data_IF_551970493556
#
_entry.id   IF_551970493556
#
_cell.length_a   1.000
_cell.length_b   1.000
_cell.length_c   1.000
_cell.angle_alpha   90.00
_cell.angle_beta   90.00
_cell.angle_gamma   90.00
#
_symmetry.space_group_name_H-M   'P 1'
#
loop_
_entity.id
_entity.type
_entity.pdbx_description
1 polymer ?
#
# COMPACT_ATOMS: atom_id res chain seq x y z
N UNK A 1 -86.91 -47.07 20.84
CA UNK A 1 -86.77 -46.08 19.96
C UNK A 1 -85.60 -45.47 19.64
N UNK A 2 -85.11 -46.28 18.24
CA UNK A 2 -83.81 -45.91 17.78
C UNK A 2 -83.34 -44.87 16.89
N UNK A 3 -82.81 -43.87 17.37
CA UNK A 3 -82.47 -42.94 15.80
C UNK A 3 -80.74 -43.11 15.40
N UNK A 4 -80.66 -43.43 14.63
CA UNK A 4 -79.27 -43.74 13.84
C UNK A 4 -79.03 -42.19 13.50
N UNK A 5 -77.64 -42.35 13.78
CA UNK A 5 -76.80 -40.72 13.44
C UNK A 5 -75.58 -41.23 12.36
N UNK A 6 -75.62 -40.91 11.14
CA UNK A 6 -75.28 -41.00 10.08
C UNK A 6 -74.03 -39.96 10.20
N UNK A 7 -73.14 -40.87 9.79
CA UNK A 7 -71.36 -39.69 10.18
C UNK A 7 -71.06 -39.50 8.48
N UNK A 8 -70.96 -38.34 8.43
CA UNK A 8 -70.09 -38.27 6.98
C UNK A 8 -68.36 -37.86 7.46
N UNK A 9 -67.72 -38.73 6.54
CA UNK A 9 -66.13 -38.25 6.52
C UNK A 9 -65.96 -37.06 5.38
N UNK A 10 -65.35 -35.85 5.84
CA UNK A 10 -64.90 -35.09 5.41
C UNK A 10 -63.16 -35.52 5.11
N UNK A 11 -63.22 -35.82 3.91
CA UNK A 11 -61.44 -35.85 3.37
C UNK A 11 -60.79 -34.68 3.24
N UNK A 12 -60.08 -34.15 4.35
CA UNK A 12 -58.90 -32.82 4.05
C UNK A 12 -57.99 -33.09 2.96
N UNK A 13 -57.98 -32.72 2.27
CA UNK A 13 -57.08 -32.99 1.34
C UNK A 13 -55.59 -32.37 1.43
N UNK A 14 -54.40 -32.34 1.92
CA UNK A 14 -53.13 -31.94 2.31
C UNK A 14 -52.77 -31.20 0.67
N UNK A 15 -52.71 -30.16 0.38
CA UNK A 15 -52.32 -29.31 -0.91
C UNK A 15 -50.70 -29.37 0.06
N UNK A 16 -49.64 -29.87 -0.41
CA UNK A 16 -48.22 -29.37 -0.30
C UNK A 16 -47.49 -28.54 -1.43
N UNK A 17 -48.13 -27.63 -0.66
CA UNK A 17 -46.71 -26.55 -1.96
C UNK A 17 -45.69 -26.45 -1.40
N UNK A 18 -44.82 -26.82 -2.43
CA UNK A 18 -43.17 -27.21 -2.56
C UNK A 18 -42.65 -25.31 -2.99
N UNK A 19 -42.81 -24.85 -1.60
CA UNK A 19 -41.90 -23.34 -1.68
C UNK A 19 -40.59 -23.78 -2.55
N UNK A 20 -39.99 -23.41 -4.04
CA UNK A 20 -39.00 -23.13 -4.53
C UNK A 20 -38.36 -22.39 -3.89
N UNK A 21 -37.49 -22.29 -2.77
CA UNK A 21 -36.69 -21.06 -2.56
C UNK A 21 -35.81 -20.75 -3.53
N UNK A 22 -35.71 -19.90 -4.07
CA UNK A 22 -34.56 -19.51 -5.41
C UNK A 22 -33.68 -18.66 -4.49
N UNK A 23 -32.59 -19.47 -4.18
CA UNK A 23 -31.68 -18.61 -3.57
C UNK A 23 -30.84 -17.72 -4.89
N UNK A 24 -31.69 -16.65 -4.52
CA UNK A 24 -30.81 -15.35 -4.73
C UNK A 24 -29.58 -15.26 -4.54
N UNK A 25 -28.34 -15.90 -5.29
CA UNK A 25 -26.97 -15.70 -5.24
C UNK A 25 -27.07 -13.87 -5.43
N UNK A 26 -26.61 -13.37 -4.05
CA UNK A 26 -26.36 -11.92 -4.33
C UNK A 26 -24.95 -12.02 -5.22
N UNK A 27 -25.38 -11.31 -6.24
CA UNK A 27 -24.14 -11.47 -7.47
C UNK A 27 -23.61 -9.85 -6.60
N UNK A 28 -22.63 -10.20 -6.45
CA UNK A 28 -21.89 -8.88 -5.90
C UNK A 28 -22.19 -7.32 -6.95
N UNK A 29 -22.62 -6.80 -6.82
CA UNK A 29 -23.03 -5.22 -7.28
C UNK A 29 -21.86 -4.86 -8.03
N UNK A 30 -21.67 -5.32 -9.78
CA UNK A 30 -20.46 -4.86 -9.89
C UNK A 30 -20.23 -3.45 -10.29
N UNK A 31 -18.63 -3.15 -9.81
CA UNK A 31 -18.15 -1.34 -9.89
C UNK A 31 -18.85 -0.64 -10.55
N UNK A 32 -19.32 0.46 -10.47
CA UNK A 32 -19.61 1.81 -11.55
C UNK A 32 -18.24 1.69 -12.43
N UNK A 33 -16.70 1.70 -12.05
CA UNK A 33 -16.39 2.10 -12.98
C UNK A 33 -15.50 0.47 -13.75
N UNK A 34 -16.24 -0.21 -13.14
CA UNK A 34 -16.35 -1.90 -14.60
C UNK A 34 -17.42 -2.00 -15.64
N UNK A 35 -16.89 -1.23 -17.04
CA UNK A 35 -17.78 -1.00 -18.15
C UNK A 35 -18.15 -1.77 -19.01
N UNK A 36 -19.04 -1.79 -19.39
CA UNK A 36 -19.57 -3.26 -20.56
C UNK A 36 -18.32 -4.17 -21.50
N UNK A 37 -17.61 -2.92 -21.78
CA UNK A 37 -16.43 -3.53 -22.93
C UNK A 37 -15.43 -4.29 -22.17
N UNK A 38 -15.29 -5.67 -23.16
CA UNK A 38 -13.91 -6.45 -22.59
C UNK A 38 -12.50 -5.55 -22.61
N UNK A 39 -12.10 -5.61 -21.44
CA UNK A 39 -10.44 -5.68 -21.87
C UNK A 39 -9.36 -6.60 -21.24
N UNK A 40 -7.99 -6.85 -21.78
CA UNK A 40 -7.14 -7.33 -20.57
C UNK A 40 -6.09 -5.88 -20.25
N UNK A 41 -5.78 -6.40 -18.97
CA UNK A 41 -4.60 -5.55 -18.13
C UNK A 41 -3.80 -6.09 -18.04
N UNK A 42 -2.46 -5.49 -17.79
CA UNK A 42 -1.18 -5.79 -16.97
C UNK A 42 -1.23 -5.27 -16.06
N UNK A 43 -0.70 -5.60 -15.01
CA UNK A 43 0.58 -4.34 -13.79
C UNK A 43 1.88 -4.84 -14.02
N UNK A 44 2.05 -3.95 -14.12
CA UNK A 44 4.21 -3.44 -14.40
C UNK A 44 4.78 -3.10 -13.46
N UNK A 45 4.91 -4.14 -12.81
CA UNK A 45 6.34 -3.56 -11.15
C UNK A 45 7.64 -3.53 -11.87
N UNK A 46 8.16 -2.49 -11.34
CA UNK A 46 9.73 -2.17 -10.92
C UNK A 46 10.84 -2.94 -10.70
N UNK A 47 10.21 -3.23 -9.52
CA UNK A 47 11.18 -3.73 -8.12
C UNK A 47 9.96 -4.73 -7.63
N UNK A 48 9.70 -6.17 -7.94
CA UNK A 48 8.54 -6.99 -7.09
C UNK A 48 9.09 -8.25 -5.94
N UNK A 49 10.20 -7.26 -5.80
CA UNK A 49 11.02 -8.38 -4.39
C UNK A 49 10.51 -8.42 -2.91
N UNK A 50 10.43 -7.51 -3.01
CA UNK A 50 10.11 -7.27 -1.07
C UNK A 50 8.50 -7.18 -1.27
N UNK A 51 7.87 -7.85 0.02
CA UNK A 51 6.96 -8.00 0.52
C UNK A 51 5.70 -7.09 0.81
N UNK A 52 5.65 -5.75 0.67
CA UNK A 52 5.35 -4.92 0.49
C UNK A 52 4.62 -4.70 -1.04
N UNK A 53 6.00 -4.97 -1.98
CA UNK A 53 5.24 -5.05 -3.48
C UNK A 53 4.61 -6.17 -3.92
N UNK A 54 4.88 -7.54 -3.25
CA UNK A 54 3.32 -8.87 -3.38
C UNK A 54 2.57 -8.82 -2.78
N UNK A 55 2.45 -7.97 -1.69
CA UNK A 55 1.03 -7.60 -1.39
C UNK A 55 -0.16 -6.63 -2.34
N UNK A 56 0.99 -5.47 -2.44
CA UNK A 56 0.29 -4.81 -3.37
C UNK A 56 -0.27 -4.86 -4.96
N UNK A 57 0.85 -5.90 -5.39
CA UNK A 57 0.26 -6.48 -6.73
C UNK A 57 -0.72 -7.60 -6.83
N UNK A 58 -1.06 -8.26 -5.36
CA UNK A 58 -2.12 -9.05 -4.84
C UNK A 58 -3.61 -7.75 -4.41
N UNK A 59 -3.16 -6.35 -4.33
CA UNK A 59 -4.32 -6.11 -3.99
C UNK A 59 -4.69 -5.43 -5.76
N UNK A 60 -3.85 -5.21 -6.29
CA UNK A 60 -3.83 -4.94 -7.67
C UNK A 60 -4.81 -5.78 -8.42
N UNK A 61 -4.57 -7.13 -8.03
CA UNK A 61 -5.09 -9.01 -9.04
C UNK A 61 -6.52 -8.44 -8.27
N UNK A 62 -6.75 -8.75 -7.09
CA UNK A 62 -8.27 -8.81 -6.17
C UNK A 62 -8.98 -7.59 -7.31
N UNK A 63 -8.73 -6.11 -6.69
CA UNK A 63 -9.48 -4.93 -7.40
C UNK A 63 -10.12 -5.15 -9.23
N UNK A 64 -8.71 -5.64 -9.86
CA UNK A 64 -9.10 -5.87 -11.45
C UNK A 64 -10.40 -7.45 -11.45
N UNK A 65 -10.19 -8.42 -10.95
CA UNK A 65 -11.38 -9.20 -10.70
C UNK A 65 -12.57 -9.25 -10.28
N UNK A 66 -12.78 -7.89 -9.68
CA UNK A 66 -14.30 -7.28 -9.47
C UNK A 66 -14.66 -7.08 -10.38
N UNK A 67 -14.37 -7.00 -11.64
CA UNK A 67 -14.89 -6.19 -12.90
C UNK A 67 -14.70 -7.60 -14.01
N UNK A 68 -16.15 -8.16 -13.80
CA UNK A 68 -16.08 -9.45 -15.11
C UNK A 68 -15.73 -8.91 -16.24
N UNK A 69 -15.49 -7.54 -16.70
CA UNK A 69 -14.66 -7.21 -18.75
C UNK A 69 -13.80 -6.97 -18.56
N UNK A 70 -13.05 -7.74 -17.04
CA UNK A 70 -11.71 -7.96 -17.55
C UNK A 70 -11.51 -9.17 -17.45
N UNK A 71 -10.79 -10.07 -19.27
CA UNK A 71 -10.91 -11.37 -19.32
C UNK A 71 -9.48 -11.58 -19.25
N UNK A 72 -8.54 -11.16 -18.43
CA UNK A 72 -7.43 -11.55 -18.54
C UNK A 72 -6.22 -10.04 -17.84
N UNK A 73 -5.61 -10.58 -16.57
CA UNK A 73 -4.72 -9.90 -16.08
C UNK A 73 -3.53 -10.53 -15.89
N UNK A 74 -2.61 -9.71 -16.31
CA UNK A 74 -1.38 -10.27 -16.50
C UNK A 74 -0.14 -9.25 -15.83
N UNK A 75 1.04 -9.89 -15.15
CA UNK A 75 1.95 -9.53 -14.11
C UNK A 75 3.42 -9.31 -14.33
N UNK A 76 4.12 -8.37 -14.36
CA UNK A 76 5.66 -8.29 -14.61
C UNK A 76 6.48 -8.09 -13.79
N UNK A 77 7.50 -8.27 -13.34
CA UNK A 77 8.35 -7.34 -12.63
C UNK A 77 9.29 -7.56 -13.16
N UNK A 78 10.23 -5.93 -12.95
CA UNK A 78 11.04 -5.39 -13.46
C UNK A 78 12.41 -5.82 -12.85
N UNK A 79 12.21 -6.22 -11.53
CA UNK A 79 13.33 -6.89 -10.78
C UNK A 79 14.58 -6.01 -10.51
N UNK A 80 13.88 -4.20 -10.28
CA UNK A 80 15.20 -3.43 -10.38
C UNK A 80 15.63 -3.20 -11.52
N UNK A 81 15.49 -3.15 -12.53
CA UNK A 81 16.72 -3.40 -13.80
C UNK A 81 15.28 -2.56 -14.88
N UNK A 82 16.10 -0.81 -14.93
CA UNK A 82 15.49 -0.14 -15.43
C UNK A 82 15.03 -0.71 -17.17
N UNK A 83 15.86 -1.23 -17.63
CA UNK A 83 15.65 -1.86 -19.49
C UNK A 83 14.93 -3.02 -18.72
N UNK A 84 14.80 -3.76 -18.30
CA UNK A 84 13.97 -4.84 -18.08
C UNK A 84 12.46 -4.21 -17.92
N UNK A 85 12.31 -3.42 -17.39
CA UNK A 85 11.16 -2.19 -17.35
C UNK A 85 10.17 -1.46 -18.15
N UNK A 86 11.45 -1.21 -19.32
CA UNK A 86 11.05 -0.34 -20.51
C UNK A 86 10.50 -1.86 -20.93
N UNK A 87 11.45 -2.95 -21.25
CA UNK A 87 10.81 -4.19 -22.33
C UNK A 87 9.78 -4.15 -21.78
N UNK A 88 9.33 -4.57 -20.40
CA UNK A 88 7.97 -4.89 -19.95
C UNK A 88 7.16 -3.68 -20.49
N UNK A 89 7.12 -2.80 -20.41
CA UNK A 89 5.84 -1.77 -20.82
C UNK A 89 6.03 -1.94 -22.74
N UNK A 90 7.37 -1.75 -23.08
CA UNK A 90 6.88 -2.05 -24.82
C UNK A 90 6.24 -3.27 -25.36
N UNK A 91 6.86 -4.53 -24.61
CA UNK A 91 6.36 -5.67 -24.43
C UNK A 91 4.85 -6.07 -24.64
N UNK A 92 4.41 -5.36 -23.43
CA UNK A 92 2.85 -5.65 -23.07
C UNK A 92 2.05 -4.91 -24.53
N UNK A 93 2.29 -3.57 -24.58
CA UNK A 93 1.67 -2.68 -25.28
C UNK A 93 1.92 -3.36 -26.53
N UNK A 94 2.61 -4.06 -27.47
CA UNK A 94 3.23 -4.84 -28.55
C UNK A 94 2.05 -6.07 -28.75
N UNK A 95 1.78 -6.87 -27.47
CA UNK A 95 1.34 -7.87 -27.35
C UNK A 95 -0.60 -7.67 -27.31
N UNK A 96 -0.84 -6.92 -27.40
CA UNK A 96 -2.32 -6.04 -27.63
C UNK A 96 -3.07 -5.85 -26.12
N UNK A 97 -2.34 -5.84 -25.01
CA UNK A 97 -3.09 -5.85 -23.63
C UNK A 97 -3.64 -4.07 -23.63
N UNK A 98 -4.65 -4.07 -23.62
CA UNK A 98 -5.49 -2.56 -23.99
C UNK A 98 -5.03 -1.60 -22.68
N UNK A 99 -5.04 -1.78 -21.29
CA UNK A 99 -4.82 -1.35 -20.42
C UNK A 99 -3.32 -1.85 -19.27
N UNK A 100 -2.32 -0.40 -19.34
CA UNK A 100 -1.27 -0.87 -18.43
C UNK A 100 -1.37 0.04 -16.87
N UNK A 101 -1.01 -0.67 -16.37
CA UNK A 101 -1.02 0.29 -14.50
C UNK A 101 0.42 -0.09 -14.39
N UNK A 102 1.39 0.64 -14.50
CA UNK A 102 2.51 1.20 -14.04
C UNK A 102 3.40 1.21 -12.90
N UNK A 103 3.73 0.69 -11.75
CA UNK A 103 4.99 1.62 -11.20
C UNK A 103 5.60 2.03 -11.33
N UNK A 104 6.00 3.08 -11.62
CA UNK A 104 7.27 3.74 -12.03
C UNK A 104 8.26 4.01 -11.33
N UNK A 105 9.11 3.08 -11.02
CA UNK A 105 10.33 3.02 -10.50
C UNK A 105 11.38 3.73 -10.26
N UNK A 106 11.26 3.63 -11.81
CA UNK A 106 12.62 4.29 -12.43
C UNK A 106 12.23 5.78 -12.55
N UNK A 107 11.15 6.55 -12.11
CA UNK A 107 11.21 7.64 -12.92
C UNK A 107 10.90 8.22 -14.02
N UNK A 108 11.23 9.46 -14.58
CA UNK A 108 11.34 9.85 -15.72
C UNK A 108 11.93 9.03 -16.78
N UNK A 109 12.97 7.90 -16.07
CA UNK A 109 13.48 7.01 -17.43
C UNK A 109 12.37 5.74 -17.73
N UNK A 110 11.43 6.50 -17.61
CA UNK A 110 10.06 5.25 -18.10
C UNK A 110 8.95 5.92 -18.99
N UNK A 111 9.21 7.41 -18.77
CA UNK A 111 8.35 7.72 -19.71
C UNK A 111 8.04 7.77 -21.36
N UNK A 112 9.46 7.70 -21.85
CA UNK A 112 9.13 7.62 -23.15
C UNK A 112 8.49 6.24 -23.65
N UNK A 113 8.70 5.00 -22.56
CA UNK A 113 7.69 3.75 -23.03
C UNK A 113 6.50 3.87 -22.68
N UNK A 114 5.89 4.69 -22.00
CA UNK A 114 4.35 5.11 -20.92
C UNK A 114 3.90 6.20 -21.95
N UNK A 115 4.68 7.08 -22.96
CA UNK A 115 4.33 7.43 -24.02
C UNK A 115 4.18 7.22 -25.19
N UNK A 116 5.30 6.00 -25.56
CA UNK A 116 4.87 5.06 -27.07
C UNK A 116 3.76 4.29 -27.00
N UNK A 117 3.44 3.38 -25.88
CA UNK A 117 2.34 2.83 -25.64
C UNK A 117 0.95 3.77 -25.74
N UNK A 118 1.34 4.64 -24.93
CA UNK A 118 -0.04 5.48 -24.82
C UNK A 118 -0.57 6.41 -25.96
N UNK A 119 0.48 6.91 -26.91
CA UNK A 119 0.05 7.08 -28.92
C UNK A 119 -0.16 5.64 -29.24
N UNK A 120 0.53 4.63 -28.90
CA UNK A 120 -0.50 3.30 -29.88
C UNK A 120 -2.17 3.00 -29.49
N UNK A 121 -2.75 4.00 -28.62
CA UNK A 121 -3.91 3.81 -28.51
C UNK A 121 -3.92 2.82 -27.14
N UNK A 122 -2.76 2.31 -25.96
CA UNK A 122 -3.38 2.24 -24.63
C UNK A 122 -3.86 2.68 -23.84
N UNK A 123 -4.33 2.02 -22.73
CA UNK A 123 -4.83 2.73 -21.71
C UNK A 123 -3.46 2.75 -20.35
N UNK A 124 -3.01 4.06 -20.42
CA UNK A 124 -1.63 3.78 -19.35
C UNK A 124 -1.29 4.65 -18.39
N UNK A 125 -1.71 3.69 -17.40
CA UNK A 125 -1.85 4.64 -16.12
C UNK A 125 -0.20 3.99 -15.07
N UNK A 126 0.28 5.12 -14.86
CA UNK A 126 1.73 5.55 -14.19
C UNK A 126 1.26 5.66 -12.89
N UNK A 127 1.22 5.11 -11.49
CA UNK A 127 0.92 5.06 -10.09
C UNK A 127 2.17 5.35 -9.35
N UNK A 128 1.93 6.03 -8.39
CA UNK A 128 2.61 6.57 -7.02
C UNK A 128 3.96 7.23 -6.73
N UNK A 129 4.59 6.59 -8.04
CA UNK A 129 5.99 8.02 -7.88
C UNK A 129 5.66 8.38 -9.41
N UNK A 130 6.09 9.44 -9.14
CA UNK A 130 6.65 10.72 -10.11
C UNK A 130 7.11 10.11 -11.52
N UNK A 131 6.63 9.56 -12.84
CA UNK A 131 7.08 9.59 -14.29
C UNK A 131 7.78 11.09 -14.98
N UNK A 132 7.13 12.04 -14.33
CA UNK A 132 7.04 13.19 -15.46
C UNK A 132 6.22 12.97 -16.39
N UNK A 133 5.79 14.31 -17.19
CA UNK A 133 4.74 14.14 -18.29
C UNK A 133 3.82 14.60 -17.83
N UNK A 134 2.38 14.28 -18.90
CA UNK A 134 1.23 15.03 -18.51
C UNK A 134 0.21 13.91 -19.08
N UNK A 135 -1.23 14.14 -17.61
CA UNK A 135 -2.40 13.42 -18.06
C UNK A 135 -2.99 13.75 -19.94
N UNK A 136 -3.38 12.44 -20.10
CA UNK A 136 -3.96 12.72 -21.32
C UNK A 136 -2.88 13.32 -22.88
N UNK A 137 -1.21 13.23 -22.72
CA UNK A 137 -0.38 13.63 -23.79
C UNK A 137 0.34 12.56 -23.43
N UNK A 138 0.91 12.09 -22.22
CA UNK A 138 1.93 11.15 -22.36
C UNK A 138 1.46 9.43 -21.93
N UNK A 139 1.00 9.85 -20.81
CA UNK A 139 -0.26 8.86 -20.75
C UNK A 139 -1.47 8.84 -20.03
N UNK A 140 -2.43 7.77 -20.16
CA UNK A 140 -3.99 8.44 -19.58
C UNK A 140 -4.38 9.35 -18.27
N UNK A 141 -4.41 8.54 -17.48
CA UNK A 141 -3.63 9.20 -15.93
C UNK A 141 -2.67 8.96 -15.23
N UNK A 142 -1.98 10.08 -14.40
CA UNK A 142 -1.43 9.85 -13.44
C UNK A 142 -2.24 9.65 -12.08
N UNK A 143 -1.78 8.35 -10.85
CA UNK A 143 -2.88 8.35 -9.99
C UNK A 143 -1.70 8.17 -9.01
N UNK A 144 -1.22 9.80 -8.18
CA UNK A 144 -0.33 9.91 -7.26
C UNK A 144 -1.07 9.10 -5.59
N UNK A 145 0.14 9.12 -5.19
CA UNK A 145 -0.25 8.87 -3.48
C UNK A 145 0.51 10.62 -2.63
N UNK A 146 -0.18 11.05 -1.66
CA UNK A 146 0.21 12.17 -0.74
C UNK A 146 1.09 12.01 0.39
N UNK A 147 1.96 11.87 -0.41
CA UNK A 147 3.61 11.44 0.93
C UNK A 147 3.56 12.82 0.97
N UNK A 148 3.51 14.07 0.75
CA UNK A 148 4.04 15.67 1.05
C UNK A 148 3.06 15.12 3.08
N UNK A 149 1.42 15.10 2.44
CA UNK A 149 0.87 14.55 3.81
C UNK A 149 1.46 13.36 4.44
N UNK A 150 1.88 12.79 4.47
CA UNK A 150 2.16 11.47 5.37
C UNK A 150 3.92 12.01 6.32
N UNK A 151 4.50 12.70 5.54
CA UNK A 151 5.75 13.84 6.06
C UNK A 151 4.98 15.02 7.03
N UNK A 152 3.72 15.64 6.43
CA UNK A 152 3.16 16.80 7.65
C UNK A 152 2.32 15.61 8.89
N UNK A 153 1.91 14.71 8.91
CA UNK A 153 1.42 13.77 10.10
C UNK A 153 2.77 13.20 10.95
N UNK A 154 3.48 12.78 10.12
CA UNK A 154 4.81 12.21 11.18
C UNK A 154 5.33 13.50 11.93
N UNK A 155 5.61 14.81 11.50
CA UNK A 155 6.17 16.04 11.55
C UNK A 155 5.20 16.61 12.69
N UNK A 156 4.06 16.59 12.30
CA UNK A 156 3.37 17.51 13.95
C UNK A 156 3.35 16.27 14.69
N UNK A 157 3.35 15.23 14.68
CA UNK A 157 3.43 13.93 15.49
C UNK A 157 4.56 13.68 16.65
N UNK A 158 5.79 13.98 15.51
CA UNK A 158 6.99 14.64 16.33
C UNK A 158 7.04 15.62 17.04
N UNK A 159 6.41 16.96 16.75
CA UNK A 159 6.44 18.04 17.21
C UNK A 159 5.52 18.17 18.91
N UNK A 160 4.57 17.42 18.76
CA UNK A 160 3.77 17.16 19.96
C UNK A 160 4.81 16.22 20.88
N UNK A 161 5.26 15.75 20.48
CA UNK A 161 6.41 14.33 20.96
C UNK A 161 7.77 15.04 21.72
N UNK A 162 7.92 16.35 21.16
CA UNK A 162 9.46 16.47 20.92
C UNK A 162 9.22 18.60 20.94
N UNK A 163 8.26 19.12 21.59
CA UNK A 163 8.01 20.42 21.64
C UNK A 163 9.69 21.68 21.80
N UNK A 164 10.59 21.01 21.84
CA UNK A 164 11.57 22.05 21.88
C UNK A 164 12.76 21.72 21.19
N UNK A 165 11.98 20.69 19.79
CA UNK A 165 13.03 19.89 18.80
C UNK A 165 13.88 18.92 19.19
N UNK A 166 14.32 18.27 18.12
CA UNK A 166 14.73 16.98 18.44
C UNK A 166 16.01 16.23 17.11
N UNK A 167 16.93 15.80 17.39
CA UNK A 167 18.11 15.04 16.41
C UNK A 167 16.70 13.96 15.64
N UNK A 168 17.29 13.93 14.44
CA UNK A 168 16.26 12.74 13.47
C UNK A 168 17.00 12.49 12.62
N UNK A 169 17.01 11.21 12.23
CA UNK A 169 16.93 10.75 11.22
C UNK A 169 16.40 10.06 10.16
N UNK A 170 15.94 10.30 8.92
CA UNK A 170 15.26 10.25 7.79
C UNK A 170 15.73 9.05 6.63
N UNK A 171 15.10 8.00 6.70
CA UNK A 171 15.88 7.14 5.93
C UNK A 171 14.43 6.68 5.14
N UNK A 172 14.89 6.64 3.57
CA UNK A 172 13.70 6.51 2.43
C UNK A 172 14.56 5.30 1.40
N UNK A 173 13.48 5.68 0.82
CA UNK A 173 14.34 4.67 -0.90
C UNK A 173 15.51 5.12 -1.43
N UNK A 174 14.78 5.38 -2.85
CA UNK A 174 16.21 5.52 -4.18
C UNK A 174 16.34 6.49 -3.97
N UNK A 175 17.80 7.06 -3.85
CA UNK A 175 18.01 8.64 -4.14
C UNK A 175 17.35 9.42 -5.24
N UNK A 176 16.64 10.11 -5.03
CA UNK A 176 15.63 11.10 -6.38
C UNK A 176 14.24 10.46 -6.27
N UNK A 177 14.00 9.79 -5.88
CA UNK A 177 12.86 8.84 -5.61
C UNK A 177 11.37 10.14 -5.14
N UNK A 178 10.25 10.40 -6.03
CA UNK A 178 9.70 11.59 -5.40
C UNK A 178 9.15 10.94 -4.22
N UNK A 179 8.83 9.81 -3.65
CA UNK A 179 7.98 9.54 -2.10
C UNK A 179 9.02 10.55 -1.23
N UNK A 180 9.93 10.04 -0.89
CA UNK A 180 11.13 10.32 0.09
C UNK A 180 10.98 11.90 0.07
N UNK A 181 11.53 12.56 -0.86
CA UNK A 181 11.47 14.10 -1.67
C UNK A 181 10.37 14.52 -0.64
N UNK A 182 8.90 14.20 -1.50
CA UNK A 182 8.24 14.72 -0.57
C UNK A 182 7.35 14.56 0.54
N UNK A 183 7.50 13.13 0.96
CA UNK A 183 7.86 12.94 2.66
C UNK A 183 8.41 14.40 3.14
N UNK A 184 9.79 14.69 3.06
CA UNK A 184 10.59 15.20 3.47
C UNK A 184 9.97 16.83 3.51
N UNK A 185 9.49 16.84 2.31
CA UNK A 185 9.02 18.14 2.30
C UNK A 185 7.71 18.58 3.15
N UNK A 186 6.90 17.32 3.16
CA UNK A 186 5.85 17.35 4.35
C UNK A 186 6.35 17.81 5.87
N UNK A 187 7.35 16.82 6.43
CA UNK A 187 8.45 16.95 7.19
C UNK A 187 8.78 18.54 7.88
N UNK A 188 9.15 19.12 6.40
CA UNK A 188 9.63 20.72 6.29
C UNK A 188 8.53 21.94 6.86
N UNK A 189 7.31 21.27 6.00
CA UNK A 189 6.36 22.25 6.34
C UNK A 189 5.59 22.61 8.01
N UNK A 190 6.46 21.50 8.98
CA UNK A 190 5.90 21.59 10.09
C UNK A 190 6.78 21.75 11.24
N UNK A 191 8.44 20.83 10.63
CA UNK A 191 9.29 21.04 11.24
C UNK A 191 10.18 22.45 11.86
N UNK A 192 11.06 23.30 12.16
CA UNK A 192 11.74 24.15 12.25
C UNK A 192 13.20 23.61 12.29
N UNK A 193 14.03 24.65 12.62
CA UNK A 193 15.18 24.46 12.76
C UNK A 193 15.85 23.83 14.19
N UNK A 194 14.44 23.77 14.77
CA UNK A 194 15.26 23.19 16.15
C UNK A 194 15.38 21.35 15.79
N UNK A 195 14.77 21.16 14.43
CA UNK A 195 14.64 19.58 14.64
C UNK A 195 15.53 19.50 13.68
N UNK A 196 17.05 18.91 14.16
CA UNK A 196 18.31 18.57 13.76
C UNK A 196 17.91 17.33 12.27
N UNK A 197 18.22 17.04 11.22
CA UNK A 197 18.72 16.26 10.50
C UNK A 197 20.06 15.56 10.70
N UNK A 198 20.13 14.43 11.04
CA UNK A 198 21.82 13.64 11.46
C UNK A 198 22.27 13.32 10.10
N UNK A 199 21.24 12.81 9.23
CA UNK A 199 22.09 12.44 7.92
C UNK A 199 21.82 13.11 6.69
N UNK A 200 22.89 12.93 5.51
CA UNK A 200 23.16 13.39 4.80
C UNK A 200 21.83 13.83 4.05
N UNK A 201 21.73 15.53 3.23
CA UNK A 201 20.68 15.41 2.39
C UNK A 201 20.52 14.85 1.28
N UNK A 202 19.41 14.24 0.53
CA UNK A 202 17.98 14.59 1.43
C UNK A 202 17.37 13.30 2.47
N UNK A 203 18.07 12.33 2.28
CA UNK A 203 17.55 11.31 3.79
C UNK A 203 18.86 10.20 3.49
N UNK A 204 19.06 9.42 4.45
CA UNK A 204 19.58 8.07 4.26
C UNK A 204 18.84 7.40 2.71
N UNK A 205 19.65 6.77 2.12
CA UNK A 205 19.27 5.90 0.93
C UNK A 205 19.27 4.32 1.70
N UNK A 206 17.79 3.56 1.03
CA UNK A 206 17.91 2.34 1.87
C UNK A 206 17.41 1.27 0.51
N UNK A 207 16.64 2.24 -0.66
CA UNK A 207 16.41 0.89 -1.73
C UNK A 207 15.55 0.78 -1.25
N UNK A 208 14.48 0.71 0.15
CA UNK A 208 13.42 -0.10 0.42
C UNK A 208 14.37 -1.48 0.45
N UNK A 209 15.51 -1.92 1.12
CA UNK A 209 15.96 -3.06 0.75
C UNK A 209 15.95 -3.52 2.36
N UNK A 210 15.57 -4.26 3.52
CA UNK A 210 16.01 -4.67 4.56
C UNK A 210 17.18 -5.08 5.12
N UNK A 211 18.79 -5.48 4.19
CA UNK A 211 20.05 -5.77 4.67
C UNK A 211 20.41 -4.51 4.44
N UNK A 212 20.17 -3.70 3.38
CA UNK A 212 20.72 -2.51 3.53
C UNK A 212 20.41 -1.26 4.19
N UNK A 213 18.62 -1.06 5.22
CA UNK A 213 18.24 -0.89 5.49
C UNK A 213 19.28 -0.77 7.64
N UNK A 214 19.26 -2.41 7.48
CA UNK A 214 20.15 -2.05 8.85
C UNK A 214 21.29 -2.12 8.51
N UNK A 215 22.09 -2.61 7.82
CA UNK A 215 23.60 -1.27 7.43
C UNK A 215 23.99 -0.42 7.46
N UNK A 216 22.57 0.65 7.32
CA UNK A 216 22.74 2.25 7.21
C UNK A 216 21.92 2.99 8.68
N UNK A 217 21.35 2.18 9.03
CA UNK A 217 21.06 2.78 10.65
C UNK A 217 21.75 2.04 11.76
N UNK A 218 22.97 0.57 11.31
CA UNK A 218 23.59 0.83 12.51
C UNK A 218 24.58 1.64 12.16
N UNK A 219 25.33 1.83 11.00
CA UNK A 219 26.37 2.42 11.24
C UNK A 219 25.58 4.40 11.37
N UNK A 220 24.86 4.90 11.09
CA UNK A 220 24.25 6.04 12.18
C UNK A 220 24.12 6.00 13.14
N UNK A 221 23.49 5.17 14.12
CA UNK A 221 23.88 4.52 15.19
C UNK A 221 24.67 4.72 16.14
N UNK A 222 26.20 3.72 15.67
CA UNK A 222 27.58 4.00 15.64
C UNK A 222 28.27 5.62 15.60
N UNK A 223 27.60 6.12 14.72
CA UNK A 223 27.80 7.80 14.37
C UNK A 223 27.48 9.00 15.26
N UNK A 224 25.62 8.50 15.61
CA UNK A 224 25.35 9.31 16.28
C UNK A 224 24.88 9.30 17.70
N UNK A 225 25.68 10.21 18.71
CA UNK A 225 25.63 9.63 20.57
C UNK A 225 23.99 9.82 20.76
N UNK A 226 23.34 10.51 20.31
CA UNK A 226 21.71 10.72 20.35
C UNK A 226 20.76 11.15 19.20
N UNK A 227 20.03 9.99 19.01
CA UNK A 227 19.23 10.00 17.75
C UNK A 227 17.78 10.29 18.85
N UNK A 228 16.76 10.85 18.58
CA UNK A 228 15.50 11.52 19.29
C UNK A 228 14.38 10.97 18.59
N UNK A 229 14.57 10.88 17.01
CA UNK A 229 13.52 10.13 16.14
C UNK A 229 14.09 9.74 15.00
N UNK A 230 13.88 8.63 14.55
CA UNK A 230 13.89 7.94 13.26
C UNK A 230 12.95 7.80 12.50
N UNK A 231 12.78 8.38 11.30
CA UNK A 231 11.82 8.71 10.66
C UNK A 231 11.59 7.87 9.24
N UNK A 232 11.20 7.07 8.26
CA UNK A 232 11.24 6.19 7.42
C UNK A 232 9.95 5.77 6.95
N UNK A 233 9.48 5.63 5.67
CA UNK A 233 8.81 5.27 4.92
C UNK A 233 8.65 3.52 4.43
N UNK A 234 9.19 3.18 4.81
CA UNK A 234 9.49 1.50 5.41
C UNK A 234 9.49 1.09 6.89
N UNK A 235 8.61 1.30 7.57
CA UNK A 235 8.77 0.60 8.77
C UNK A 235 9.81 -0.39 9.53
N UNK A 236 8.65 -1.72 8.80
CA UNK A 236 9.34 -3.19 8.96
C UNK A 236 10.80 -3.30 8.56
N UNK A 237 11.46 -2.56 7.70
CA UNK A 237 13.13 -2.33 7.20
C UNK A 237 13.83 -2.19 8.93
N UNK A 238 13.48 -1.35 9.59
CA UNK A 238 14.11 -0.33 10.77
C UNK A 238 14.29 -1.65 11.64
N UNK A 239 13.31 -2.82 11.61
CA UNK A 239 13.28 -4.13 13.06
C UNK A 239 14.81 -4.87 12.80
N UNK A 240 15.54 -5.10 12.10
CA UNK A 240 16.89 -5.85 11.79
C UNK A 240 17.89 -4.64 12.73
N UNK A 241 17.95 -3.48 12.89
CA UNK A 241 18.85 -2.85 13.13
C UNK A 241 18.42 -2.49 14.67
N UNK A 242 16.96 -1.81 15.14
CA UNK A 242 16.62 -1.66 16.40
C UNK A 242 17.42 -2.38 17.74
N UNK A 243 17.59 -3.21 17.37
CA UNK A 243 18.46 -3.86 18.61
C UNK A 243 19.76 -3.41 18.92
N UNK A 244 20.69 -2.61 17.91
CA UNK A 244 21.90 -1.89 18.20
C UNK A 244 21.86 -0.87 18.97
N UNK A 245 20.58 -0.47 19.42
CA UNK A 245 20.41 0.15 20.25
C UNK A 245 20.64 0.07 21.73
N UNK A 246 20.04 -1.41 21.81
CA UNK A 246 20.26 -2.23 23.08
C UNK A 246 22.02 -2.80 23.25
N UNK A 247 22.51 -3.09 22.46
CA UNK A 247 23.92 -3.06 22.29
C UNK A 247 24.55 -2.54 22.84
N UNK A 248 24.41 -1.12 22.17
CA UNK A 248 25.21 0.35 22.59
C UNK A 248 25.08 0.92 23.90
N UNK A 249 24.03 0.20 24.76
CA UNK A 249 23.64 0.60 26.33
C UNK A 249 22.80 1.73 26.07
N UNK A 250 21.62 1.64 25.28
CA UNK A 250 21.04 2.95 24.86
C UNK A 250 19.63 2.61 24.11
N UNK A 251 18.32 3.41 24.52
CA UNK A 251 17.30 3.18 24.57
C UNK A 251 16.55 3.11 23.00
N UNK A 252 15.89 2.31 21.82
CA UNK A 252 15.36 2.68 21.28
C UNK A 252 14.70 4.36 21.33
N UNK A 253 14.53 4.77 20.25
CA UNK A 253 14.14 6.28 20.22
C UNK A 253 12.37 6.10 19.62
N UNK A 254 12.32 7.50 19.38
CA UNK A 254 10.85 7.52 18.99
C UNK A 254 10.75 7.19 17.21
N UNK A 255 9.94 6.57 16.76
CA UNK A 255 9.79 5.93 15.60
C UNK A 255 8.30 6.94 14.91
N UNK A 256 8.66 7.75 13.77
CA UNK A 256 7.53 7.91 12.85
C UNK A 256 7.81 7.31 11.66
N UNK A 257 6.73 6.24 10.81
CA UNK A 257 6.96 5.14 9.67
C UNK A 257 6.18 4.94 9.35
N UNK A 258 6.04 3.85 8.12
CA UNK A 258 4.86 3.49 7.76
C UNK A 258 4.62 2.01 8.78
N UNK A 259 3.22 1.28 8.67
CA UNK A 259 3.25 0.10 9.65
C UNK A 259 3.46 -1.10 8.99
N UNK A 260 3.59 -1.98 9.87
CA UNK A 260 3.76 -3.38 9.94
C UNK A 260 3.62 -4.17 10.40
N UNK A 261 3.32 -5.52 10.54
CA UNK A 261 3.02 -6.25 11.39
C UNK A 261 4.40 -6.89 12.35
N UNK A 262 5.73 -7.14 11.83
CA UNK A 262 6.58 -7.40 12.34
C UNK A 262 7.62 -6.08 13.72
N UNK A 263 6.93 -4.53 12.78
CA UNK A 263 7.58 -3.69 13.56
C UNK A 263 6.53 -3.34 15.02
N UNK A 264 4.86 -3.31 14.22
CA UNK A 264 4.00 -3.81 15.59
C UNK A 264 4.41 -4.40 16.71
N UNK A 265 4.59 -5.79 16.32
CA UNK A 265 5.07 -7.02 17.14
C UNK A 265 6.70 -6.36 18.02
N UNK A 266 7.31 -6.20 17.14
CA UNK A 266 8.75 -5.19 18.05
C UNK A 266 8.69 -4.64 19.05
N UNK A 267 7.42 -3.51 18.53
CA UNK A 267 6.77 -2.36 19.97
C UNK A 267 7.10 -3.20 21.00
N UNK A 268 5.66 -3.72 20.51
CA UNK A 268 4.69 -4.67 22.02
C UNK A 268 5.85 -5.35 23.02
N UNK A 269 6.95 -5.94 22.35
CA UNK A 269 7.87 -6.70 22.92
C UNK A 269 8.58 -6.03 23.63
N UNK A 270 9.22 -4.86 23.42
CA UNK A 270 9.88 -4.13 23.54
C UNK A 270 10.03 -2.80 24.61
N UNK A 271 8.57 -1.90 24.35
CA UNK A 271 8.19 -0.97 24.89
C UNK A 271 8.23 -0.58 26.25
N UNK A 272 8.06 -1.74 26.55
CA UNK A 272 7.87 -1.53 28.44
C UNK A 272 9.23 -1.41 29.14
N UNK A 273 9.96 -1.74 28.59
CA UNK A 273 11.57 -1.60 29.35
C UNK A 273 12.28 -0.20 28.10
N UNK A 274 11.32 0.61 27.07
CA UNK A 274 11.99 1.37 26.34
C UNK A 274 11.20 2.74 26.52
N UNK A 275 10.95 3.88 27.57
CA UNK A 275 9.85 4.34 27.79
C UNK A 275 10.34 5.03 26.59
N UNK A 276 11.50 5.83 25.65
CA UNK A 276 11.30 6.79 24.65
C UNK A 276 10.98 5.96 23.71
N UNK A 277 10.78 4.88 23.11
CA UNK A 277 10.24 3.76 22.06
C UNK A 277 8.93 4.09 22.02
N UNK A 278 8.45 5.10 21.64
CA UNK A 278 7.04 5.45 21.20
C UNK A 278 7.14 5.50 19.64
N UNK A 279 5.94 5.05 19.24
CA UNK A 279 5.19 4.91 17.52
C UNK A 279 4.35 5.14 17.05
N UNK A 280 4.58 6.18 16.17
CA UNK A 280 3.51 6.34 15.20
C UNK A 280 3.49 6.14 13.86
N UNK A 281 2.85 5.44 13.52
CA UNK A 281 2.42 5.10 11.99
C UNK A 281 1.24 5.83 10.98
N UNK A 282 1.55 5.55 9.88
CA UNK A 282 0.99 5.71 8.35
C UNK A 282 0.42 4.30 7.95
N UNK A 283 -0.79 4.59 7.25
CA UNK A 283 -1.02 3.24 6.41
C UNK A 283 0.01 2.96 5.37
N UNK A 284 0.34 2.03 5.15
CA UNK A 284 1.40 1.68 4.32
C UNK A 284 1.24 2.17 2.69
N UNK A 285 0.17 2.30 2.42
CA UNK A 285 -0.55 2.83 1.01
C UNK A 285 -0.30 1.31 0.03
N UNK A 286 -0.25 -0.03 0.07
CA UNK A 286 -0.71 -1.01 -0.48
C UNK A 286 -1.97 -1.31 -0.94
N UNK A 287 -3.07 -0.40 -0.88
CA UNK A 287 -4.19 -0.25 -1.54
C UNK A 287 -4.54 0.64 -2.77
N UNK A 288 -2.74 2.10 -2.76
CA UNK A 288 -2.99 2.40 -4.06
C UNK A 288 -3.09 2.03 -5.28
N UNK A 289 -2.58 1.15 -5.66
CA UNK A 289 -2.88 0.51 -6.77
C UNK A 289 -4.52 0.19 -7.15
N UNK A 290 -5.12 -0.41 -6.49
CA UNK A 290 -6.44 -0.19 -6.40
C UNK A 290 -7.21 1.09 -7.50
N UNK A 291 -7.05 1.78 -6.93
CA UNK A 291 -7.36 3.35 -7.56
C UNK A 291 -6.57 3.52 -8.83
N UNK A 292 -5.67 3.07 -9.13
CA UNK A 292 -4.51 3.25 -10.42
C UNK A 292 -5.56 1.68 -11.71
N UNK A 293 -5.67 0.86 -10.83
CA UNK A 293 -6.77 0.11 -11.20
C UNK A 293 -8.03 0.19 -11.49
N UNK A 294 -8.76 1.03 -10.74
CA UNK A 294 -10.06 1.22 -10.96
C UNK A 294 -10.39 1.94 -12.42
N UNK A 295 -9.00 3.36 -12.11
CA UNK A 295 -8.70 4.39 -13.62
C UNK A 295 -8.49 3.56 -15.01
N UNK A 296 -7.51 2.75 -15.29
CA UNK A 296 -7.14 1.90 -16.40
C UNK A 296 -8.45 0.97 -16.52
N UNK A 297 -9.42 -0.08 -15.73
CA UNK A 297 -10.69 -0.60 -15.89
C UNK A 297 -11.83 0.24 -16.26
N UNK A 298 -11.95 1.45 -15.76
CA UNK A 298 -13.07 2.56 -16.29
C UNK A 298 -12.38 2.92 -17.54
N UNK A 299 -11.04 3.46 -18.17
CA UNK A 299 -11.16 3.90 -19.53
C UNK A 299 -10.48 2.93 -20.15
N UNK A 300 -10.74 2.04 -19.86
CA UNK A 300 -10.90 0.49 -21.13
C UNK A 300 -11.87 -0.39 -21.22
N UNK A 301 -12.82 -0.27 -20.33
CA UNK A 301 -13.81 -0.80 -20.53
C UNK A 301 -15.16 0.03 -20.35
N UNK A 302 -15.39 1.60 -20.66
CA UNK A 302 -16.16 2.41 -20.59
C UNK A 302 -16.97 2.59 -19.28
N UNK A 303 -15.92 2.39 -18.30
CA UNK A 303 -16.99 2.77 -16.73
C UNK A 303 -17.23 4.06 -16.48
N UNK A 304 -17.38 4.15 -14.81
CA UNK A 304 -17.41 5.62 -14.44
C UNK A 304 -16.14 5.88 -14.14
N UNK A 305 -15.73 6.73 -13.91
CA UNK A 305 -14.16 7.20 -13.55
C UNK A 305 -14.37 7.33 -12.29
N UNK A 306 -13.05 7.23 -11.64
CA UNK A 306 -13.09 7.39 -10.17
C UNK A 306 -13.37 8.95 -9.73
N UNK A 307 -13.38 9.62 -8.51
CA UNK A 307 -13.77 10.71 -8.50
C UNK A 307 -11.96 11.16 -8.12
N UNK A 308 -11.35 10.10 -7.16
CA UNK A 308 -9.95 10.89 -7.08
C UNK A 308 -9.02 9.85 -7.65
N UNK A 309 -8.19 11.07 -7.91
CA UNK A 309 -6.72 10.20 -8.78
C UNK A 309 -5.43 10.45 -7.35
N UNK A 310 -5.60 10.60 -6.20
CA UNK A 310 -4.52 10.85 -5.16
C UNK A 310 -5.05 9.52 -3.79
N UNK A 311 -4.17 8.77 -4.02
CA UNK A 311 -4.49 7.90 -3.03
C UNK A 311 -3.98 8.85 -1.71
N UNK A 312 -4.96 8.67 -0.07
CA UNK A 312 -4.40 9.59 0.60
C UNK A 312 -4.28 7.81 1.91
N UNK A 313 -3.15 7.98 2.55
CA UNK A 313 -2.59 6.60 3.49
C UNK A 313 -3.57 7.92 4.67
N UNK A 314 -4.15 7.07 5.74
CA UNK A 314 -4.80 7.79 7.03
C UNK A 314 -3.56 7.12 7.97
N UNK A 315 -3.60 7.84 8.77
CA UNK A 315 -3.12 7.65 10.52
C UNK A 315 -3.46 6.65 10.94
N UNK A 316 -2.40 5.46 10.83
CA UNK A 316 -2.93 4.24 11.61
C UNK A 316 -3.00 3.74 12.73
N UNK A 317 -1.46 4.11 14.01
CA UNK A 317 -1.22 3.84 14.93
C UNK A 317 -0.48 5.05 15.31
N UNK A 318 -0.90 4.89 17.05
CA UNK A 318 -0.52 5.69 17.73
C UNK A 318 0.35 5.16 19.71
N UNK A 319 0.95 5.30 19.77
CA UNK A 319 1.57 4.80 21.16
C UNK A 319 0.84 5.75 22.23
N UNK A 320 1.20 6.59 21.89
CA UNK A 320 1.11 7.46 22.99
C UNK A 320 -0.83 7.94 22.96
N UNK A 321 -1.58 8.47 22.01
CA UNK A 321 -2.73 8.32 22.19
C UNK A 321 -3.78 7.35 21.96
N UNK A 322 -3.67 6.53 21.56
CA UNK A 322 -3.88 5.24 20.67
C UNK A 322 -4.86 5.54 20.00
N UNK A 323 -5.13 6.78 19.26
CA UNK A 323 -5.80 7.41 18.37
C UNK A 323 -5.24 7.34 16.94
N UNK A 324 -5.92 6.91 15.89
CA UNK A 324 -6.49 5.83 15.62
C UNK A 324 -6.94 4.96 16.33
N UNK A 325 -5.86 4.25 16.40
CA UNK A 325 -5.89 2.48 17.16
C UNK A 325 -4.81 2.93 18.07
N UNK A 326 -4.45 1.98 18.73
CA UNK A 326 -2.79 1.61 19.30
C UNK A 326 -2.30 0.46 18.78
N UNK A 327 -0.62 0.62 18.93
CA UNK A 327 0.33 -0.32 17.90
C UNK A 327 -0.56 -1.71 17.97
N UNK A 328 -0.56 -2.59 17.30
CA UNK A 328 -1.17 -3.58 17.05
C UNK A 328 0.06 -4.48 16.73
N UNK A 329 -0.05 -5.80 17.06
CA UNK A 329 1.01 -7.16 16.79
C UNK A 329 0.10 -8.33 16.80
N UNK A 330 0.33 -9.05 15.47
CA UNK A 330 -0.56 -10.80 15.77
C UNK A 330 0.58 -11.21 15.52
N UNK A 331 1.03 -12.22 16.47
CA UNK A 331 1.99 -12.95 16.82
C UNK A 331 1.48 -14.24 16.02
N UNK A 332 0.48 -14.69 15.78
CA UNK A 332 -0.61 -15.26 14.89
C UNK A 332 -0.12 -15.20 13.26
N UNK A 333 0.23 -14.12 12.88
CA UNK A 333 0.32 -13.86 11.42
C UNK A 333 1.94 -13.82 10.90
N UNK A 334 2.15 -13.37 9.73
CA UNK A 334 3.91 -13.62 9.21
C UNK A 334 4.24 -12.10 9.82
N UNK A 335 5.10 -11.69 9.95
CA UNK A 335 5.80 -10.42 10.31
C UNK A 335 6.00 -9.68 9.40
N UNK A 336 5.58 -10.06 7.79
CA UNK A 336 5.99 -9.44 6.49
C UNK A 336 4.40 -9.24 5.82
N UNK A 337 3.77 -8.77 6.60
CA UNK A 337 1.99 -8.53 6.01
C UNK A 337 1.80 -7.06 7.18
N UNK A 338 0.43 -6.89 6.27
CA UNK A 338 0.55 -4.91 7.21
C UNK A 338 -0.87 -4.93 7.04
N UNK A 339 -0.96 -4.93 8.39
CA UNK A 339 -2.33 -4.86 9.19
C UNK A 339 -3.44 -3.33 8.39
N UNK A 340 -2.84 -2.67 8.06
CA UNK A 340 -3.44 -1.31 7.00
C UNK A 340 -3.88 -1.81 6.14
N UNK A 341 -3.51 -2.81 5.40
CA UNK A 341 -3.76 -3.11 4.18
C UNK A 341 -5.50 -3.57 4.28
N UNK A 342 -6.22 -3.12 2.68
CA UNK A 342 -7.45 -3.70 2.31
C UNK A 342 -7.60 -5.24 1.57
N UNK A 343 -5.62 -5.89 1.43
CA UNK A 343 -6.01 -7.45 1.61
C UNK A 343 -6.30 -8.12 2.54
N UNK A 344 -6.77 -9.65 2.59
CA UNK A 344 -7.14 -9.94 3.87
C UNK A 344 -5.39 -11.06 4.50
N UNK A 345 -5.47 -11.20 5.43
CA UNK A 345 -4.13 -11.41 6.21
C UNK A 345 -3.72 -12.80 5.68
N UNK A 346 -4.67 -13.50 5.28
CA UNK A 346 -4.97 -14.95 4.64
C UNK A 346 -3.77 -14.37 2.96
N UNK A 347 -4.24 -13.74 2.30
CA UNK A 347 -3.87 -13.79 1.00
C UNK A 347 -3.00 -13.11 0.92
N UNK A 348 -2.27 -11.72 1.99
CA UNK A 348 -0.83 -11.58 2.28
C UNK A 348 -0.10 -12.53 2.32
N UNK A 349 -0.57 -13.50 3.56
CA UNK A 349 0.40 -14.49 3.80
C UNK A 349 1.11 -15.14 2.58
N UNK A 350 -0.08 -15.59 1.54
CA UNK A 350 0.27 -16.33 0.43
C UNK A 350 0.70 -15.52 -0.11
N UNK A 351 0.45 -14.19 -0.73
CA UNK A 351 1.52 -13.52 -1.73
C UNK A 351 2.80 -13.53 -1.32
N UNK A 352 3.02 -13.05 -0.18
CA UNK A 352 4.66 -13.60 0.61
C UNK A 352 5.18 -14.70 0.75
N UNK A 353 4.55 -16.12 0.38
CA UNK A 353 4.65 -17.28 0.37
C UNK A 353 4.68 -18.14 1.52
N UNK A 354 4.48 -17.57 2.50
CA UNK A 354 4.02 -17.52 3.92
C UNK A 354 2.89 -18.94 3.68
#
# INVERSE_FOLDING_TARGET
>A
MKVLLKTMLVGAGASALLALGLSSSAMADTPSWCGPKKATIALLDGFGGNSWRQVTTAAGKQEAEKCPSITKYEYADGQGNTQKALSDIKGFAAKGVDALVVFGDAGPAVLPALTAAFKAGKVVVPYRVVVGGKDGETYTKFVGASFKDDGASWGKWIKAQFPNGANLLFLSGPAGNSQGLDELAGLKTVLDDTYKFLNPAPFDVTNWDPSLTQQVLTAEIAKNPKIDVIVSDFGPSLVGALPEFKKSGRSVPALATSDGNSLGCFWTDNAKDNPDFKLFTVATGTDNVRLAVQWAVATATGGTMPADQVFKAPTFEDSVSGTPSKVQCRKDLPGAIYLSSGVSADDQAKAVGK
#
